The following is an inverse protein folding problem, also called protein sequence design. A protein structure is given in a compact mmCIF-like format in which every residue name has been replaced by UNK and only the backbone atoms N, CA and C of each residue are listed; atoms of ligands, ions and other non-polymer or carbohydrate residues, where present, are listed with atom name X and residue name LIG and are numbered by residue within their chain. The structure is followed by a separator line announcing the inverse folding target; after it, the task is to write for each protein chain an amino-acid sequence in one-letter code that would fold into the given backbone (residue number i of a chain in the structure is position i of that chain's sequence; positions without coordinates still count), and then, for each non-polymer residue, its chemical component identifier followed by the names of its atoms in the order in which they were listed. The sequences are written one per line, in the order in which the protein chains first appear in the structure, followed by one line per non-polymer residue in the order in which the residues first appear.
data_IF_670000310549
#
_entry.id   IF_670000310549
#
_cell.length_a   1.000
_cell.length_b   1.000
_cell.length_c   1.000
_cell.angle_alpha   90.00
_cell.angle_beta   90.00
_cell.angle_gamma   90.00
#
_symmetry.space_group_name_H-M   'P 1'
#
loop_
_entity.id
_entity.type
_entity.pdbx_description
1 polymer ?
#
# COMPACT_ATOMS: atom_id res chain seq x y z
N UNK A 1 4.23 2.05 15.85
CA UNK A 1 5.06 1.15 15.73
C UNK A 1 6.62 1.76 14.13
N UNK A 2 7.59 1.72 14.42
CA UNK A 2 7.93 2.04 12.92
C UNK A 2 8.06 1.23 12.27
N UNK A 3 8.53 1.58 10.73
CA UNK A 3 7.99 1.14 9.41
C UNK A 3 9.78 0.74 9.13
N UNK A 4 10.91 0.70 9.67
CA UNK A 4 12.18 1.09 9.66
C UNK A 4 12.61 -1.17 9.09
N UNK A 5 13.16 -0.60 7.76
CA UNK A 5 14.01 -2.14 6.98
C UNK A 5 14.75 -1.11 7.01
N UNK A 6 15.64 -1.96 7.69
CA UNK A 6 17.35 -1.77 7.63
C UNK A 6 18.03 -2.65 6.36
N UNK A 7 18.28 -1.87 5.36
CA UNK A 7 18.48 -2.28 4.01
C UNK A 7 20.10 -2.49 4.69
N UNK A 8 20.44 -3.65 4.62
CA UNK A 8 22.14 -4.20 5.00
C UNK A 8 22.05 -3.96 3.41
N UNK A 9 23.64 -2.91 3.27
CA UNK A 9 24.06 -2.85 1.91
C UNK A 9 24.67 -4.03 1.42
N UNK A 10 24.77 -4.89 2.23
CA UNK A 10 24.93 -6.62 1.78
C UNK A 10 24.36 -6.63 0.31
N UNK A 11 24.51 -7.16 -0.61
CA UNK A 11 24.36 -7.70 -1.79
C UNK A 11 24.05 -9.33 -1.87
N UNK A 12 24.14 -9.93 -0.66
CA UNK A 12 24.84 -11.40 -0.21
C UNK A 12 23.01 -12.15 0.13
N UNK A 13 21.73 -10.97 0.90
CA UNK A 13 20.26 -11.38 1.07
C UNK A 13 20.00 -11.56 0.13
N UNK A 14 18.78 -12.47 -0.30
CA UNK A 14 17.39 -12.88 -1.22
C UNK A 14 16.71 -11.74 -0.50
N UNK A 15 15.72 -10.41 -1.21
CA UNK A 15 15.00 -9.64 -0.85
C UNK A 15 13.63 -10.31 0.19
N UNK A 16 13.26 -11.28 -0.25
CA UNK A 16 12.45 -12.28 -0.01
C UNK A 16 12.87 -12.84 1.98
N UNK A 17 14.05 -12.92 1.57
CA UNK A 17 14.62 -13.27 3.09
C UNK A 17 14.69 -11.75 4.07
N UNK A 18 15.00 -11.08 3.49
CA UNK A 18 15.34 -9.50 4.36
C UNK A 18 14.09 -9.15 4.71
N UNK A 19 12.98 -9.44 3.63
CA UNK A 19 11.46 -9.30 4.28
C UNK A 19 10.87 -9.99 4.93
N UNK A 20 10.95 -11.25 4.99
CA UNK A 20 10.87 -12.37 6.21
C UNK A 20 11.60 -12.28 7.51
N UNK A 21 12.26 -11.87 7.39
CA UNK A 21 13.33 -11.68 9.03
C UNK A 21 12.65 -9.98 9.50
N UNK A 22 12.50 -9.23 8.43
CA UNK A 22 11.56 -7.60 9.25
C UNK A 22 10.65 -7.91 9.66
N UNK A 23 9.38 -8.75 9.13
CA UNK A 23 8.06 -8.99 9.42
C UNK A 23 8.28 -10.13 10.63
N UNK A 24 9.51 -11.14 10.69
CA UNK A 24 9.55 -11.60 11.92
C UNK A 24 10.03 -10.33 13.36
N UNK A 25 10.48 -9.58 12.78
CA UNK A 25 10.98 -8.48 13.69
C UNK A 25 9.92 -7.69 13.70
N UNK A 26 9.01 -7.59 13.41
CA UNK A 26 7.79 -6.60 13.45
C UNK A 26 6.75 -7.25 14.33
N UNK A 27 6.77 -8.76 14.22
CA UNK A 27 6.19 -9.85 15.86
C UNK A 27 6.58 -9.71 17.35
N UNK A 28 7.94 -9.24 17.50
CA UNK A 28 8.35 -8.92 18.48
C UNK A 28 8.85 -7.37 18.89
N UNK A 29 8.20 -6.02 18.32
CA UNK A 29 8.56 -4.89 18.48
C UNK A 29 8.00 -4.36 19.14
N UNK A 30 8.97 -3.46 20.10
CA UNK A 30 8.58 -2.84 21.11
C UNK A 30 7.66 -1.12 20.52
N UNK A 31 6.49 -1.14 21.69
CA UNK A 31 5.79 -0.27 21.25
C UNK A 31 6.16 1.11 21.14
N UNK A 32 6.74 2.21 19.88
CA UNK A 32 6.84 3.25 19.86
C UNK A 32 6.22 4.19 20.08
N UNK A 33 4.70 4.23 19.91
CA UNK A 33 4.27 5.49 19.83
C UNK A 33 2.76 4.91 20.67
N UNK A 34 2.23 5.91 22.00
CA UNK A 34 1.10 5.67 22.59
C UNK A 34 0.18 6.81 22.37
N UNK A 35 -0.70 6.69 21.76
CA UNK A 35 -1.39 8.12 21.82
C UNK A 35 -2.80 8.00 22.62
N UNK A 36 -3.25 9.28 23.24
CA UNK A 36 -4.66 8.73 24.68
C UNK A 36 -4.90 10.75 23.68
N UNK A 37 -6.05 10.06 24.62
CA UNK A 37 -6.80 11.04 24.66
C UNK A 37 -6.56 12.79 25.74
N UNK A 38 -6.24 14.13 25.61
CA UNK A 38 -6.13 14.87 26.79
C UNK A 38 -7.11 14.81 28.07
N UNK A 39 -8.45 14.43 27.59
CA UNK A 39 -9.14 14.27 29.00
C UNK A 39 -9.15 12.77 29.77
N UNK A 40 -8.18 12.10 29.23
CA UNK A 40 -7.92 10.92 30.14
C UNK A 40 -7.22 11.20 31.64
N UNK A 41 -7.68 10.93 32.76
CA UNK A 41 -7.35 10.91 33.99
C UNK A 41 -5.93 10.37 34.45
N UNK A 42 -4.68 11.07 35.05
CA UNK A 42 -3.92 10.27 34.81
C UNK A 42 -3.66 9.21 35.57
N UNK A 43 -4.19 8.69 36.20
CA UNK A 43 -4.54 7.27 37.49
C UNK A 43 -4.26 6.22 35.71
N UNK A 44 -5.20 6.70 34.88
CA UNK A 44 -5.63 5.32 33.91
C UNK A 44 -4.78 5.76 32.87
N UNK A 45 -3.66 7.14 32.42
CA UNK A 45 -2.32 7.12 31.87
C UNK A 45 -1.26 5.92 32.75
N UNK A 46 -1.40 6.23 33.99
CA UNK A 46 -0.16 5.33 34.14
C UNK A 46 -0.41 4.11 34.54
N UNK A 47 -1.83 3.55 34.72
CA UNK A 47 -2.14 2.33 34.24
C UNK A 47 -1.77 1.19 33.05
N UNK A 48 -2.07 2.24 32.42
CA UNK A 48 -1.90 1.93 30.82
C UNK A 48 -0.32 1.62 30.29
N UNK A 49 0.40 2.46 31.05
CA UNK A 49 1.67 2.75 30.67
C UNK A 49 2.76 1.69 31.32
N UNK A 50 1.90 1.43 32.63
CA UNK A 50 2.70 0.32 33.25
C UNK A 50 2.25 -1.09 32.79
N UNK A 51 1.13 -1.31 32.28
CA UNK A 51 0.36 -2.65 31.69
C UNK A 51 1.03 -2.40 30.49
N UNK A 52 1.64 -1.69 29.82
CA UNK A 52 2.14 -1.83 28.30
C UNK A 52 3.71 -1.94 28.01
N UNK A 53 4.12 -1.62 29.49
CA UNK A 53 5.64 -1.83 29.33
C UNK A 53 6.16 -0.82 28.76
N UNK A 54 5.85 1.19 28.33
CA UNK A 54 6.06 1.87 27.88
C UNK A 54 7.27 2.17 28.76
N UNK A 55 8.72 2.08 28.00
CA UNK A 55 10.13 2.51 29.00
C UNK A 55 10.36 4.25 28.52
N UNK A 56 9.63 4.54 27.72
CA UNK A 56 9.83 6.27 27.38
C UNK A 56 8.67 7.34 27.16
N UNK A 57 8.76 8.49 27.88
CA UNK A 57 7.95 9.32 27.91
C UNK A 57 7.92 9.83 26.49
N UNK A 58 9.05 9.86 25.75
CA UNK A 58 8.74 10.09 24.50
C UNK A 58 7.97 9.38 23.38
N UNK A 59 7.52 8.48 23.92
CA UNK A 59 6.55 7.80 23.17
C UNK A 59 5.04 7.99 23.59
N UNK A 60 4.68 8.84 24.24
CA UNK A 60 3.55 8.90 24.81
C UNK A 60 3.20 11.12 24.00
N UNK A 61 1.83 10.63 23.17
CA UNK A 61 1.37 11.30 22.57
C UNK A 61 0.21 12.02 22.93
N UNK A 62 0.09 13.36 23.83
CA UNK A 62 -1.78 13.84 23.75
C UNK A 62 -2.64 14.39 22.43
N UNK A 63 -3.10 12.68 22.11
CA UNK A 63 -3.92 13.25 21.05
C UNK A 63 -5.76 14.13 21.65
N UNK A 64 -6.54 14.20 20.36
CA UNK A 64 -7.67 14.68 20.14
C UNK A 64 -8.41 13.38 21.11
N UNK A 65 -10.13 13.12 20.85
CA UNK A 65 -10.53 12.24 21.60
C UNK A 65 -11.16 10.94 20.08
N UNK A 66 -10.75 11.44 18.99
CA UNK A 66 -10.82 10.60 17.65
C UNK A 66 -9.35 10.17 17.16
N UNK A 67 -9.37 9.37 17.15
CA UNK A 67 -8.13 9.07 16.01
C UNK A 67 -8.62 8.13 15.35
N UNK A 68 -7.21 7.79 13.92
CA UNK A 68 -7.62 6.79 12.65
C UNK A 68 -8.02 7.87 11.59
N UNK A 69 -8.11 9.20 12.14
CA UNK A 69 -8.69 9.96 10.64
C UNK A 69 -8.31 9.81 9.33
N UNK A 70 -7.61 8.34 9.22
CA UNK A 70 -7.55 7.59 7.87
C UNK A 70 -8.78 7.15 7.51
N UNK A 71 -9.47 6.74 8.56
CA UNK A 71 -11.08 5.70 8.03
C UNK A 71 -11.84 6.86 7.12
N UNK A 72 -11.92 8.45 7.37
CA UNK A 72 -12.18 8.77 6.21
C UNK A 72 -12.26 8.83 5.03
N UNK A 73 -11.07 8.04 4.73
CA UNK A 73 -10.86 7.16 3.12
C UNK A 73 -11.91 6.27 2.55
N UNK A 74 -12.54 6.16 3.67
CA UNK A 74 -13.79 5.24 3.36
C UNK A 74 -15.02 5.16 3.48
N UNK A 75 -15.24 6.96 4.00
CA UNK A 75 -16.59 7.77 4.65
C UNK A 75 -17.33 7.16 3.52
N UNK A 76 -18.48 6.62 3.72
CA UNK A 76 -19.50 6.29 2.71
C UNK A 76 -20.22 7.12 2.28
N UNK A 77 -20.52 7.97 1.11
CA UNK A 77 -21.18 8.83 0.48
C UNK A 77 -22.16 8.76 0.77
N UNK A 78 -22.73 10.37 1.50
CA UNK A 78 -24.00 10.00 2.40
C UNK A 78 -24.49 11.26 1.36
N UNK A 79 -25.92 11.54 0.44
CA UNK A 79 -26.33 12.34 0.31
C UNK A 79 -26.72 12.12 -1.28
N UNK A 80 -26.56 13.35 -2.23
CA UNK A 80 -26.70 13.18 -3.80
C UNK A 80 -25.24 12.84 -4.27
N UNK A 81 -25.42 12.52 -5.21
CA UNK A 81 -24.09 11.90 -5.97
C UNK A 81 -23.04 13.14 -6.70
N UNK A 82 -23.22 14.39 -6.25
CA UNK A 82 -23.03 15.47 -6.25
C UNK A 82 -21.71 15.94 -5.39
N UNK A 83 -21.61 15.14 -4.22
CA UNK A 83 -20.47 15.50 -3.18
C UNK A 83 -19.44 14.04 -3.33
N UNK A 84 -19.58 13.34 -4.40
CA UNK A 84 -18.28 12.56 -4.87
C UNK A 84 -17.99 12.75 -5.92
N UNK A 85 -16.80 12.51 -6.27
CA UNK A 85 -16.36 12.50 -7.56
C UNK A 85 -16.46 11.80 -8.26
N UNK A 86 -17.29 12.36 -9.95
CA UNK A 86 -17.47 10.93 -10.87
C UNK A 86 -16.49 9.62 -11.23
N UNK A 87 -16.60 8.54 -11.36
CA UNK A 87 -15.64 7.67 -11.40
C UNK A 87 -15.24 8.25 -12.90
N UNK A 88 -13.44 8.11 -13.11
CA UNK A 88 -13.25 8.37 -14.79
C UNK A 88 -12.74 7.15 -15.43
N UNK A 89 -13.97 6.43 -16.28
CA UNK A 89 -13.58 4.70 -16.67
C UNK A 89 -12.38 5.20 -17.74
N UNK A 90 -11.34 4.20 -17.23
CA UNK A 90 -10.32 4.10 -18.19
C UNK A 90 -10.16 4.01 -19.73
N UNK A 91 -9.39 4.54 -20.28
CA UNK A 91 -9.53 4.69 -21.95
C UNK A 91 -8.77 3.57 -22.19
N UNK A 92 -9.51 2.91 -23.75
CA UNK A 92 -8.42 1.95 -24.21
C UNK A 92 -8.10 2.90 -25.38
N UNK A 93 -6.83 1.69 -25.18
CA UNK A 93 -5.63 1.93 -26.63
C UNK A 93 -5.87 1.20 -27.75
N UNK A 94 -6.49 2.01 -28.68
CA UNK A 94 -6.73 2.08 -29.98
C UNK A 94 -6.23 1.12 -30.57
N UNK A 95 -4.52 1.40 -30.51
CA UNK A 95 -3.25 0.36 -30.96
C UNK A 95 -3.35 -1.16 -30.54
N UNK A 96 -3.46 -0.98 -29.54
CA UNK A 96 -4.00 -2.68 -29.00
C UNK A 96 -4.72 -2.91 -29.64
N UNK A 97 -5.83 -2.55 -29.38
CA UNK A 97 -7.24 -3.12 -29.63
C UNK A 97 -7.27 -3.80 -30.68
N UNK A 98 -6.47 -3.05 -32.05
CA UNK A 98 -6.55 -3.52 -33.22
C UNK A 98 -6.46 -4.80 -33.43
N UNK A 99 -5.00 -5.09 -32.11
CA UNK A 99 -4.23 -6.66 -32.31
C UNK A 99 -4.76 -7.39 -31.72
N UNK A 100 -5.05 -8.89 -32.11
CA UNK A 100 -5.70 -10.05 -31.22
C UNK A 100 -4.30 -10.46 -30.38
N UNK A 101 -3.10 -9.78 -30.48
CA UNK A 101 -2.11 -10.26 -29.33
C UNK A 101 -1.16 -9.17 -29.27
N UNK A 102 -1.13 -8.94 -28.14
CA UNK A 102 -0.15 -7.58 -27.81
C UNK A 102 1.06 -7.99 -27.97
N UNK A 103 1.87 -8.27 -28.23
CA UNK A 103 3.25 -8.90 -28.88
C UNK A 103 3.31 -8.28 -30.06
N UNK A 104 2.25 -8.49 -31.22
CA UNK A 104 2.30 -8.38 -32.14
C UNK A 104 2.13 -6.52 -32.30
N UNK A 105 1.66 -5.84 -32.03
CA UNK A 105 1.00 -4.37 -31.54
C UNK A 105 2.66 -3.64 -30.82
N UNK A 106 3.08 -4.17 -29.45
CA UNK A 106 4.18 -3.74 -29.55
C UNK A 106 5.56 -4.43 -30.82
N UNK A 107 5.46 -5.23 -31.62
CA UNK A 107 6.50 -5.16 -32.39
C UNK A 107 5.93 -4.55 -33.25
N UNK A 108 4.89 -3.84 -33.80
CA UNK A 108 4.59 -2.71 -35.10
C UNK A 108 5.39 -1.31 -34.56
N UNK A 109 5.04 -1.14 -33.02
CA UNK A 109 5.48 0.44 -32.27
C UNK A 109 5.56 -0.02 -31.03
N UNK A 110 6.09 0.89 -30.68
CA UNK A 110 6.44 0.89 -29.20
C UNK A 110 5.36 1.62 -28.26
N UNK A 111 4.59 0.98 -26.85
CA UNK A 111 3.75 1.37 -26.74
C UNK A 111 3.31 1.97 -25.49
N UNK A 112 2.98 2.98 -25.11
CA UNK A 112 3.27 3.84 -24.01
C UNK A 112 1.65 4.40 -23.07
N UNK A 113 1.71 3.50 -22.22
CA UNK A 113 0.36 3.33 -21.35
C UNK A 113 0.62 4.40 -20.41
N UNK A 114 -0.38 5.46 -19.77
CA UNK A 114 -0.49 5.95 -18.80
C UNK A 114 -1.91 5.81 -17.83
N UNK A 115 -1.61 5.23 -16.72
CA UNK A 115 -1.98 5.34 -15.84
C UNK A 115 -2.45 6.25 -14.39
N UNK A 116 -4.01 6.76 -14.63
CA UNK A 116 -4.90 5.98 -14.47
C UNK A 116 -5.67 6.07 -15.81
N UNK A 117 -5.40 6.43 -16.39
CA UNK A 117 -6.14 6.96 -18.06
C UNK A 117 -6.56 5.76 -18.71
N UNK A 118 -5.76 5.03 -18.60
CA UNK A 118 -5.45 3.61 -19.43
C UNK A 118 -5.76 2.51 -19.05
N UNK A 119 -6.27 1.30 -19.60
CA UNK A 119 -6.49 0.29 -18.57
C UNK A 119 -5.79 -0.32 -18.49
N UNK A 120 -5.44 -0.90 -16.91
CA UNK A 120 -4.20 -1.53 -16.42
C UNK A 120 -3.94 -3.22 -16.59
N UNK A 121 -5.61 -3.53 -17.42
CA UNK A 121 -5.90 -5.02 -18.08
C UNK A 121 -4.24 -5.12 -18.84
N UNK A 122 -4.55 -3.99 -19.81
CA UNK A 122 -3.25 -4.37 -21.14
C UNK A 122 -1.67 -5.09 -20.63
N UNK A 123 -1.44 -4.72 -19.17
CA UNK A 123 -0.24 -5.25 -18.65
C UNK A 123 -0.77 -6.47 -17.95
N UNK A 124 -1.91 -6.90 -17.60
CA UNK A 124 -2.39 -8.31 -16.76
C UNK A 124 -2.14 -8.93 -18.11
N UNK A 125 -3.09 -8.74 -19.30
CA UNK A 125 -2.97 -9.73 -20.41
C UNK A 125 -1.92 -9.99 -21.46
N UNK A 126 -0.95 -8.85 -21.74
CA UNK A 126 0.50 -9.20 -22.05
C UNK A 126 1.03 -10.23 -21.18
N UNK A 127 0.94 -10.47 -19.50
CA UNK A 127 1.82 -11.47 -18.79
C UNK A 127 0.82 -12.86 -19.11
N UNK A 128 0.02 -12.46 -19.16
CA UNK A 128 -1.27 -13.62 -19.44
C UNK A 128 -1.15 -14.74 -20.61
N UNK A 129 -0.65 -13.57 -21.72
CA UNK A 129 -0.58 -13.78 -22.99
C UNK A 129 1.08 -14.98 -22.80
N UNK A 130 2.00 -13.92 -22.23
CA UNK A 130 3.49 -14.27 -22.06
C UNK A 130 3.40 -16.06 -21.65
N UNK A 131 2.57 -16.03 -20.43
CA UNK A 131 2.67 -17.26 -19.70
C UNK A 131 2.20 -18.56 -20.51
N UNK A 132 1.63 -18.45 -21.53
CA UNK A 132 0.82 -19.78 -22.31
C UNK A 132 1.83 -19.52 -23.57
N UNK A 133 2.08 -18.77 -23.75
CA UNK A 133 2.72 -18.87 -25.83
C UNK A 133 4.07 -19.53 -25.75
N UNK A 134 4.35 -20.61 -25.99
CA UNK A 134 4.92 -21.32 -26.30
C UNK A 134 6.49 -20.46 -26.77
N UNK A 135 6.21 -19.74 -27.36
CA UNK A 135 7.29 -19.24 -28.30
C UNK A 135 7.66 -18.10 -27.30
N UNK A 136 7.10 -17.66 -25.85
CA UNK A 136 8.00 -16.82 -25.11
C UNK A 136 8.96 -18.14 -23.89
N UNK A 137 10.21 -17.29 -23.69
CA UNK A 137 11.41 -18.32 -23.39
C UNK A 137 11.71 -17.23 -21.90
N UNK A 138 12.25 -17.71 -21.03
CA UNK A 138 12.50 -16.88 -19.90
C UNK A 138 13.85 -16.88 -19.31
#
# INVERSE_FOLDING_TARGET
RDAELERSDAITESLLVQLSTSLKKRLVAIPVRFVYDRGMPEEMLRFLINKLHLRSYESLTPGGRYHNFKDFMAFPAIGRGRLVYEPLEPLGSPCIERHRNLFKAIREQDLLLYYPYHDFKYFIDLLRQASIDPKVTA
#
